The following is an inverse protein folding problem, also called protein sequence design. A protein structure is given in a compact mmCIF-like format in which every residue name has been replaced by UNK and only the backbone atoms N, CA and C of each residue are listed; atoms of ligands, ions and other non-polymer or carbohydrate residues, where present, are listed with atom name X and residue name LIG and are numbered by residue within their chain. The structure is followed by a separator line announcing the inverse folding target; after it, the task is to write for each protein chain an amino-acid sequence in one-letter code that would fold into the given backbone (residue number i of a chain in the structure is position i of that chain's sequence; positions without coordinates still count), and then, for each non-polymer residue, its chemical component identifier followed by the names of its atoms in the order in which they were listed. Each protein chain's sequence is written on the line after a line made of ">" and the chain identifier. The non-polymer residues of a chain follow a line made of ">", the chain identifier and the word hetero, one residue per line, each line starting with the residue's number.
data_IF_376065102128
#
_entry.id   IF_376065102128
#
_cell.length_a   1.000
_cell.length_b   1.000
_cell.length_c   1.000
_cell.angle_alpha   90.00
_cell.angle_beta   90.00
_cell.angle_gamma   90.00
#
_symmetry.space_group_name_H-M   'P 1'
#
loop_
_entity.id
_entity.type
_entity.pdbx_description
1 polymer ?
#
# COMPACT_ATOMS: atom_id res chain seq x y z
N UNK A 1 -4.77 51.57 -30.46
CA UNK A 1 -3.82 50.23 -30.46
C UNK A 1 -3.49 50.36 -32.26
N UNK A 2 -1.61 50.24 -32.23
CA UNK A 2 -1.11 50.09 -33.22
C UNK A 2 -1.70 48.64 -33.99
N UNK A 3 -1.56 48.57 -35.02
CA UNK A 3 -1.98 46.76 -35.24
C UNK A 3 0.03 45.87 -35.51
N UNK A 4 -0.56 44.96 -35.40
CA UNK A 4 0.35 43.62 -34.98
C UNK A 4 1.29 43.76 -36.32
N UNK A 5 2.95 43.89 -36.60
CA UNK A 5 3.20 43.53 -38.02
C UNK A 5 2.79 42.14 -38.42
N UNK A 6 3.04 42.07 -39.47
CA UNK A 6 3.06 40.65 -40.22
C UNK A 6 4.12 39.61 -39.97
N UNK A 7 5.03 40.32 -39.19
CA UNK A 7 5.98 39.16 -38.86
C UNK A 7 5.83 38.51 -37.40
N UNK A 8 5.21 39.81 -36.46
CA UNK A 8 4.88 39.75 -35.28
C UNK A 8 3.72 38.24 -35.53
N UNK A 9 2.85 38.78 -35.72
CA UNK A 9 1.51 37.38 -36.43
C UNK A 9 2.54 35.59 -36.92
N UNK A 10 3.25 35.77 -37.65
CA UNK A 10 3.75 34.62 -37.65
C UNK A 10 4.66 34.15 -36.74
N UNK A 11 5.23 34.74 -36.30
CA UNK A 11 5.67 34.43 -34.53
C UNK A 11 5.20 34.22 -33.71
N UNK A 12 3.82 34.70 -33.78
CA UNK A 12 3.25 34.14 -32.75
C UNK A 12 2.85 32.90 -32.98
N UNK A 13 2.59 33.13 -34.22
CA UNK A 13 1.35 31.82 -34.60
C UNK A 13 2.62 30.46 -34.77
N UNK A 14 3.78 30.63 -34.62
CA UNK A 14 4.70 29.75 -34.92
C UNK A 14 5.12 29.30 -33.09
N UNK A 15 4.89 29.92 -32.37
CA UNK A 15 5.14 29.78 -31.18
C UNK A 15 3.79 29.15 -30.55
N UNK A 16 2.87 29.38 -30.83
CA UNK A 16 1.48 28.71 -30.72
C UNK A 16 1.21 27.12 -31.90
N UNK A 17 1.91 26.55 -32.56
CA UNK A 17 2.58 25.32 -33.18
C UNK A 17 3.60 24.79 -32.43
N UNK A 18 4.19 25.26 -32.23
CA UNK A 18 5.38 24.88 -31.18
C UNK A 18 4.70 24.10 -29.74
N UNK A 19 3.79 25.08 -29.06
CA UNK A 19 3.71 24.56 -27.57
C UNK A 19 2.15 23.77 -27.91
N UNK A 20 1.24 23.91 -29.00
CA UNK A 20 0.70 22.68 -29.48
C UNK A 20 1.30 21.47 -29.37
N UNK A 21 2.14 21.14 -30.39
CA UNK A 21 2.93 20.28 -30.82
C UNK A 21 3.54 19.44 -29.29
N UNK A 22 4.07 19.99 -28.59
CA UNK A 22 4.25 19.82 -26.94
C UNK A 22 3.57 19.44 -26.22
N UNK A 23 2.08 20.10 -26.42
CA UNK A 23 0.86 19.47 -25.58
C UNK A 23 0.70 17.94 -26.33
N UNK A 24 0.69 17.57 -27.35
CA UNK A 24 0.07 16.71 -28.19
C UNK A 24 1.19 15.41 -28.40
N UNK A 25 2.49 15.95 -28.37
CA UNK A 25 3.59 14.59 -27.32
C UNK A 25 3.49 14.31 -25.99
N UNK A 26 3.11 15.50 -25.45
CA UNK A 26 3.10 14.74 -23.91
C UNK A 26 1.30 14.27 -23.51
N UNK A 27 0.53 15.02 -24.23
CA UNK A 27 -0.84 13.90 -23.97
C UNK A 27 -0.25 12.29 -24.62
N UNK A 28 0.06 12.09 -25.67
CA UNK A 28 0.35 10.87 -26.52
C UNK A 28 0.99 10.27 -25.74
N UNK A 29 2.39 10.57 -24.54
CA UNK A 29 3.13 10.27 -23.65
C UNK A 29 2.41 9.60 -22.55
N UNK A 30 1.39 10.37 -21.84
CA UNK A 30 0.76 10.05 -20.70
C UNK A 30 -0.58 9.66 -20.99
N UNK A 31 -0.69 9.15 -22.60
CA UNK A 31 -2.04 8.36 -22.65
C UNK A 31 -1.41 6.57 -23.10
N UNK A 32 0.10 6.35 -23.57
CA UNK A 32 1.01 5.20 -23.57
C UNK A 32 1.41 4.82 -22.21
N UNK A 33 1.61 5.81 -21.55
CA UNK A 33 1.59 5.58 -19.78
C UNK A 33 0.71 4.76 -19.38
N UNK A 34 -0.70 5.21 -19.10
CA UNK A 34 -2.26 5.10 -18.96
C UNK A 34 -2.50 3.27 -20.05
N UNK A 35 -2.19 3.36 -20.79
CA UNK A 35 -2.15 1.93 -21.65
C UNK A 35 -2.06 1.00 -21.03
N UNK A 36 -0.76 1.17 -19.94
CA UNK A 36 0.00 -0.12 -19.33
C UNK A 36 -1.03 -1.20 -18.52
N UNK A 37 -1.55 -0.18 -17.76
CA UNK A 37 -2.50 -0.13 -16.74
C UNK A 37 -3.92 -0.46 -17.01
N UNK A 38 -4.38 -0.49 -18.51
CA UNK A 38 -5.68 -0.32 -18.69
C UNK A 38 -6.36 -1.36 -18.67
N UNK A 39 -7.12 -1.66 -17.59
CA UNK A 39 -7.82 -3.33 -17.30
C UNK A 39 -8.86 -3.85 -18.70
N UNK A 40 -8.46 -4.58 -20.14
CA UNK A 40 -9.14 -5.24 -20.93
C UNK A 40 -9.85 -6.25 -20.07
N UNK A 41 -10.69 -7.23 -21.29
CA UNK A 41 -11.24 -8.34 -20.86
C UNK A 41 -10.79 -8.84 -22.04
N UNK A 42 -10.77 -10.81 -21.34
CA UNK A 42 -10.63 -11.93 -22.32
C UNK A 42 -11.74 -12.01 -23.28
N UNK A 43 -11.36 -11.72 -24.46
CA UNK A 43 -12.41 -11.96 -24.93
C UNK A 43 -13.70 -13.02 -25.61
N UNK A 44 -12.66 -13.96 -24.92
CA UNK A 44 -13.53 -15.55 -24.91
C UNK A 44 -14.35 -15.66 -23.74
N UNK A 45 -14.18 -15.03 -22.74
CA UNK A 45 -14.63 -15.51 -21.68
C UNK A 45 -15.02 -15.03 -20.72
N UNK A 46 -14.74 -13.11 -20.95
CA UNK A 46 -15.33 -10.96 -20.53
C UNK A 46 -14.63 -11.73 -19.14
N UNK A 47 -13.20 -12.40 -19.06
CA UNK A 47 -12.76 -12.37 -17.99
C UNK A 47 -12.00 -10.58 -17.73
N UNK A 48 -11.71 -9.95 -17.07
CA UNK A 48 -11.47 -8.75 -16.39
C UNK A 48 -9.97 -9.67 -16.37
N UNK A 49 -9.06 -8.55 -16.91
CA UNK A 49 -7.24 -8.72 -16.66
C UNK A 49 -6.83 -7.01 -16.16
N UNK A 50 -7.20 -7.44 -14.68
CA UNK A 50 -6.57 -6.03 -14.26
C UNK A 50 -4.83 -5.98 -13.86
N UNK A 51 -4.65 -7.28 -14.00
CA UNK A 51 -3.06 -7.94 -14.28
C UNK A 51 -2.69 -7.96 -15.27
N UNK A 52 -2.07 -7.42 -16.44
CA UNK A 52 -2.08 -6.67 -17.56
C UNK A 52 -0.50 -7.72 -18.00
N UNK A 53 -0.40 -7.37 -19.30
CA UNK A 53 1.16 -8.22 -19.71
C UNK A 53 2.25 -7.26 -19.43
N UNK A 54 2.43 -6.23 -19.14
CA UNK A 54 3.13 -4.80 -18.80
C UNK A 54 3.94 -5.66 -17.21
N UNK A 55 2.33 -6.40 -16.56
CA UNK A 55 2.88 -6.42 -14.91
C UNK A 55 4.05 -7.93 -15.02
N UNK A 56 3.49 -8.87 -15.60
CA UNK A 56 4.59 -10.05 -16.03
C UNK A 56 5.86 -9.69 -16.93
N UNK A 57 6.05 -8.90 -17.74
CA UNK A 57 6.97 -8.55 -18.71
C UNK A 57 7.96 -8.04 -17.93
N UNK A 58 7.60 -6.33 -17.11
CA UNK A 58 8.46 -5.99 -16.66
C UNK A 58 8.80 -5.36 -15.19
N UNK A 59 7.52 -5.51 -14.79
CA UNK A 59 7.20 -5.30 -12.93
C UNK A 59 7.62 -6.81 -12.25
N UNK A 60 6.96 -7.62 -12.40
CA UNK A 60 7.46 -8.90 -11.75
C UNK A 60 8.94 -9.17 -11.60
N UNK A 61 9.92 -9.19 -13.23
CA UNK A 61 10.99 -9.19 -13.45
C UNK A 61 12.18 -8.31 -13.11
N UNK A 62 11.30 -7.26 -12.21
CA UNK A 62 11.80 -5.68 -11.82
C UNK A 62 12.79 -6.84 -10.47
N UNK A 63 13.97 -6.04 -9.82
CA UNK A 63 15.09 -6.52 -8.95
C UNK A 63 14.66 -6.10 -7.90
N UNK A 64 13.57 -5.06 -7.73
CA UNK A 64 12.85 -4.83 -6.34
C UNK A 64 11.23 -4.81 -7.05
N UNK A 65 11.03 -6.34 -6.60
CA UNK A 65 9.40 -7.21 -7.52
C UNK A 65 8.30 -6.31 -6.61
N UNK A 66 8.74 -6.39 -4.82
CA UNK A 66 7.57 -6.36 -4.54
C UNK A 66 7.06 -5.00 -4.43
N UNK A 67 8.58 -3.92 -4.14
CA UNK A 67 8.43 -2.13 -4.31
C UNK A 67 7.56 -2.50 -5.87
N UNK A 68 8.06 -2.63 -6.75
CA UNK A 68 7.36 -2.34 -8.34
C UNK A 68 6.20 -2.98 -8.59
N UNK A 69 5.39 -3.80 -7.76
CA UNK A 69 3.72 -4.79 -7.44
C UNK A 69 3.51 -3.60 -6.55
N UNK A 70 3.91 -3.16 -5.30
CA UNK A 70 3.04 -2.35 -4.81
C UNK A 70 2.73 -0.54 -5.34
N UNK A 71 3.92 -0.29 -6.42
CA UNK A 71 3.72 1.07 -7.32
C UNK A 71 3.05 0.66 -8.55
N UNK A 72 2.78 -0.50 -8.77
CA UNK A 72 1.84 -1.26 -9.91
C UNK A 72 0.28 -1.03 -9.51
N UNK A 73 0.22 -1.60 -8.19
CA UNK A 73 -1.11 -1.74 -7.78
C UNK A 73 -1.82 -0.35 -7.03
N UNK A 74 -0.76 0.59 -6.29
CA UNK A 74 -1.37 2.17 -6.45
C UNK A 74 -1.41 2.53 -7.74
N UNK A 75 -0.78 2.46 -8.67
CA UNK A 75 -0.97 3.28 -10.15
C UNK A 75 -2.39 2.92 -10.74
N UNK A 76 -3.16 1.31 -10.67
CA UNK A 76 -4.27 0.86 -11.12
C UNK A 76 -5.33 1.26 -9.93
N UNK A 77 -4.81 1.72 -8.34
CA UNK A 77 -5.90 1.76 -7.80
C UNK A 77 -6.40 3.44 -8.10
N UNK A 78 -4.96 4.37 -8.12
CA UNK A 78 -5.49 5.40 -8.70
C UNK A 78 -6.50 5.54 -9.69
N UNK A 79 -5.90 5.31 -11.05
CA UNK A 79 -7.37 5.16 -12.52
C UNK A 79 -8.71 4.26 -12.02
N UNK A 80 -8.40 3.65 -11.06
CA UNK A 80 -10.19 2.88 -11.04
C UNK A 80 -10.58 3.55 -9.36
N UNK A 81 -10.19 4.73 -9.03
CA UNK A 81 -10.66 5.84 -7.98
C UNK A 81 -11.22 4.48 -6.69
N UNK A 82 -10.07 3.90 -6.34
CA UNK A 82 -10.17 3.01 -4.84
C UNK A 82 -9.03 3.36 -4.41
N UNK A 83 -8.06 3.99 -4.41
CA UNK A 83 -6.51 4.49 -3.68
C UNK A 83 -7.35 4.74 -2.48
N UNK A 84 -8.52 5.61 -2.56
CA UNK A 84 -8.87 6.39 -0.80
C UNK A 84 -9.13 5.25 0.14
N UNK A 85 -9.60 3.72 -0.67
CA UNK A 85 -10.20 3.06 0.05
C UNK A 85 -8.94 2.23 0.41
N UNK A 86 -8.35 1.87 0.18
CA UNK A 86 -6.62 0.95 0.11
C UNK A 86 -5.42 1.71 1.20
N UNK A 87 -5.45 1.13 2.44
CA UNK A 87 -4.20 1.53 3.37
C UNK A 87 -3.07 0.98 2.79
N UNK A 88 -1.79 1.47 2.51
CA UNK A 88 -0.42 0.77 2.59
C UNK A 88 -0.42 -0.40 2.85
N UNK A 89 -0.72 -0.95 3.90
CA UNK A 89 -1.02 -2.16 4.44
C UNK A 89 -2.01 -3.33 3.70
N UNK A 90 -2.76 -2.42 2.69
CA UNK A 90 -4.20 -3.20 2.43
C UNK A 90 -3.14 -3.75 0.95
N UNK A 91 -2.32 -2.99 0.26
CA UNK A 91 -1.77 -2.76 -0.65
C UNK A 91 -0.71 -3.51 -1.16
N UNK A 92 0.00 -3.92 0.16
CA UNK A 92 0.99 -4.94 0.59
C UNK A 92 0.57 -6.20 0.54
N UNK A 93 -0.43 -6.45 1.21
CA UNK A 93 -1.01 -7.83 1.46
C UNK A 93 -1.16 -8.20 -0.18
N UNK A 94 -1.86 -7.23 -0.48
CA UNK A 94 -2.02 -7.71 -2.20
C UNK A 94 -0.85 -7.50 -2.78
N UNK A 95 0.28 -7.08 -2.60
CA UNK A 95 1.49 -7.35 -3.53
C UNK A 95 1.91 -8.84 -3.36
N UNK A 96 2.07 -9.15 -1.76
CA UNK A 96 2.53 -10.47 -1.53
C UNK A 96 1.95 -11.09 -2.07
N UNK A 97 0.08 -11.45 -2.31
CA UNK A 97 -0.90 -12.35 -2.43
C UNK A 97 0.03 -12.68 -4.19
N UNK A 98 0.08 -11.68 -4.95
CA UNK A 98 0.26 -11.44 -6.34
C UNK A 98 1.67 -12.07 -6.95
N UNK A 99 2.51 -11.85 -6.12
CA UNK A 99 3.86 -12.52 -6.03
C UNK A 99 3.82 -13.81 -6.18
N UNK A 100 3.37 -14.40 -4.47
CA UNK A 100 3.07 -15.80 -4.99
C UNK A 100 2.36 -16.12 -5.51
N UNK A 101 1.06 -15.75 -6.29
CA UNK A 101 0.12 -16.63 -7.20
C UNK A 101 1.15 -16.60 -7.92
N UNK A 102 2.49 -15.39 -8.48
CA UNK A 102 3.06 -15.58 -10.05
C UNK A 102 4.27 -16.68 -9.63
N UNK A 103 5.13 -16.95 -8.72
CA UNK A 103 5.87 -17.65 -8.31
C UNK A 103 5.01 -19.08 -8.41
N UNK A 104 3.96 -19.37 -8.27
CA UNK A 104 3.33 -20.52 -8.11
C UNK A 104 2.86 -20.84 -9.56
N UNK A 105 2.04 -19.95 -10.56
CA UNK A 105 2.18 -20.23 -11.62
C UNK A 105 2.49 -20.56 -12.27
N UNK A 106 3.98 -19.77 -12.89
CA UNK A 106 5.54 -19.79 -13.39
C UNK A 106 6.39 -21.43 -12.55
N UNK A 107 5.88 -21.64 -11.89
CA UNK A 107 6.51 -22.89 -11.50
C UNK A 107 5.58 -24.75 -12.24
N UNK A 108 4.31 -24.14 -12.65
CA UNK A 108 3.55 -25.16 -13.36
C UNK A 108 4.08 -25.22 -14.33
N UNK A 109 4.66 -26.53 -14.99
CA UNK A 109 5.14 -26.93 -16.14
C UNK A 109 4.46 -26.96 -17.44
N UNK A 110 4.96 -26.33 -18.32
CA UNK A 110 4.30 -26.16 -20.14
C UNK A 110 3.04 -24.94 -19.55
N UNK A 111 2.93 -24.28 -18.90
CA UNK A 111 2.05 -23.29 -18.79
C UNK A 111 2.81 -22.06 -19.75
N UNK A 112 2.49 -21.37 -20.69
CA UNK A 112 2.86 -20.33 -21.06
C UNK A 112 2.35 -18.94 -20.56
N UNK A 113 3.14 -17.53 -20.90
CA UNK A 113 3.08 -16.31 -20.15
C UNK A 113 1.18 -16.11 -20.64
N UNK A 114 0.52 -16.28 -21.57
CA UNK A 114 -0.77 -16.04 -21.69
C UNK A 114 -2.18 -16.64 -20.33
N UNK A 115 -1.30 -18.29 -20.17
CA UNK A 115 -2.24 -18.90 -18.93
C UNK A 115 -2.16 -18.59 -17.80
N UNK A 116 -0.32 -18.52 -17.66
CA UNK A 116 -0.16 -17.51 -16.31
C UNK A 116 -1.01 -16.06 -16.11
N UNK A 117 -1.22 -15.40 -17.25
CA UNK A 117 -1.78 -14.19 -17.17
C UNK A 117 -3.14 -14.50 -16.80
N UNK A 118 -4.02 -15.60 -17.37
CA UNK A 118 -5.03 -15.92 -17.47
C UNK A 118 -5.59 -16.30 -15.74
N UNK A 119 -4.48 -17.96 -14.84
CA UNK A 119 -4.39 -18.01 -13.94
C UNK A 119 -4.07 -17.02 -12.86
N UNK A 120 -3.06 -15.82 -12.69
CA UNK A 120 -2.85 -14.97 -11.61
C UNK A 120 -4.17 -14.13 -11.73
N UNK A 121 -4.99 -13.64 -13.01
CA UNK A 121 -5.88 -12.56 -12.82
C UNK A 121 -7.09 -13.55 -12.08
N UNK A 122 -7.65 -14.89 -12.61
CA UNK A 122 -8.70 -15.58 -11.94
C UNK A 122 -7.92 -16.11 -10.03
N UNK A 123 -7.18 -15.98 -10.05
CA UNK A 123 -6.45 -15.67 -8.19
C UNK A 123 -7.00 -14.28 -7.48
N UNK A 124 -6.32 -13.21 -8.38
CA UNK A 124 -6.29 -12.36 -7.83
C UNK A 124 -7.76 -11.59 -7.79
N UNK A 125 -8.95 -12.19 -8.93
CA UNK A 125 -10.20 -11.84 -9.25
C UNK A 125 -10.65 -12.66 -7.47
N UNK A 126 -10.41 -13.78 -7.37
CA UNK A 126 -10.97 -14.39 -6.29
C UNK A 126 -11.04 -13.76 -4.91
N UNK A 127 -9.31 -13.22 -4.76
CA UNK A 127 -9.08 -12.58 -3.66
C UNK A 127 -10.09 -11.26 -3.58
N UNK A 128 -9.80 -10.28 -4.60
CA UNK A 128 -10.37 -9.07 -4.78
C UNK A 128 -12.12 -9.21 -4.32
N UNK A 129 -12.29 -9.99 -4.93
CA UNK A 129 -14.17 -10.23 -4.68
C UNK A 129 -14.49 -10.21 -3.04
N UNK A 130 -13.66 -10.89 -2.54
CA UNK A 130 -13.86 -10.97 -0.92
C UNK A 130 -13.68 -9.27 -0.14
N UNK A 131 -12.48 -8.78 -0.41
CA UNK A 131 -12.61 -7.48 0.38
C UNK A 131 -13.43 -6.42 -0.24
N UNK A 132 -14.02 -5.60 0.65
CA UNK A 132 -15.12 -4.85 0.80
C UNK A 132 -14.13 -3.64 0.04
N UNK A 133 -12.99 -3.13 0.66
CA UNK A 133 -12.02 -2.05 0.18
C UNK A 133 -11.98 -1.86 -1.03
N UNK A 134 -11.79 -3.19 -1.97
CA UNK A 134 -11.76 -2.86 -3.78
C UNK A 134 -12.81 -2.23 -4.33
N UNK A 135 -12.84 -1.03 -4.94
CA UNK A 135 -13.85 -0.77 -5.67
C UNK A 135 -14.62 -1.54 -6.32
N UNK A 136 -16.25 -1.47 -6.71
CA UNK A 136 -17.20 -2.19 -7.80
C UNK A 136 -16.43 -1.88 -8.97
N UNK A 137 -15.78 -1.02 -9.50
CA UNK A 137 -14.69 -0.89 -10.68
C UNK A 137 -13.99 -1.87 -10.80
N UNK A 138 -13.08 -2.29 -9.78
CA UNK A 138 -12.11 -3.24 -9.49
C UNK A 138 -12.81 -4.89 -9.30
N UNK A 139 -14.22 -4.89 -8.85
CA UNK A 139 -14.59 -5.56 -8.32
C UNK A 139 -15.26 -5.76 -10.06
N UNK A 140 -15.04 -6.07 -11.40
CA UNK A 140 -15.70 -6.36 -12.53
C UNK A 140 -16.63 -6.85 -13.07
N UNK A 141 -17.11 -7.76 -12.07
CA UNK A 141 -18.11 -8.98 -12.47
C UNK A 141 -19.36 -8.58 -11.52
N UNK A 142 -20.31 -8.31 -11.52
CA UNK A 142 -22.11 -8.32 -11.09
C UNK A 142 -22.07 -9.88 -10.89
N UNK A 143 -21.71 -10.54 -11.48
CA UNK A 143 -21.60 -12.46 -11.37
C UNK A 143 -21.06 -12.48 -9.91
N UNK A 144 -20.34 -11.96 -9.40
CA UNK A 144 -19.41 -11.73 -8.03
C UNK A 144 -20.32 -11.50 -7.05
N UNK A 145 -21.04 -10.33 -6.93
CA UNK A 145 -21.74 -9.72 -5.53
C UNK A 145 -22.59 -10.54 -4.96
N UNK A 146 -22.92 -11.75 -4.93
CA UNK A 146 -23.45 -12.37 -4.10
C UNK A 146 -22.79 -13.50 -3.01
N UNK A 147 -22.43 -13.08 -1.55
CA UNK A 147 -21.72 -14.00 -1.29
C UNK A 147 -21.96 -15.11 -0.19
N UNK A 148 -21.83 -15.82 0.29
CA UNK A 148 -21.11 -17.04 1.05
C UNK A 148 -19.94 -17.93 1.15
N UNK A 149 -18.70 -18.46 1.58
CA UNK A 149 -17.47 -18.83 1.64
C UNK A 149 -17.43 -19.88 0.28
N UNK A 150 -18.77 -20.97 0.39
CA UNK A 150 -18.93 -21.80 -0.40
C UNK A 150 -19.07 -21.75 -1.85
N UNK A 151 -19.75 -20.16 -1.87
CA UNK A 151 -19.62 -19.61 -3.17
C UNK A 151 -18.55 -19.21 -4.56
N UNK A 152 -17.59 -18.93 -3.14
CA UNK A 152 -15.64 -18.32 -4.08
C UNK A 152 -15.48 -19.93 -4.43
N UNK A 153 -15.54 -20.89 -3.31
CA UNK A 153 -14.87 -22.36 -4.13
C UNK A 153 -15.88 -22.95 -5.62
N UNK A 154 -16.81 -22.85 -5.18
CA UNK A 154 -18.05 -22.49 -6.74
C UNK A 154 -17.48 -21.86 -7.85
N UNK A 155 -17.03 -20.43 -7.84
CA UNK A 155 -17.19 -19.88 -8.69
C UNK A 155 -15.73 -19.70 -9.28
N UNK A 156 -14.53 -19.83 -8.42
CA UNK A 156 -13.23 -20.70 -9.18
C UNK A 156 -12.90 -21.92 -9.77
N UNK A 157 -13.69 -22.73 -9.12
CA UNK A 157 -13.79 -23.93 -9.75
C UNK A 157 -14.79 -23.82 -11.50
N UNK A 158 -15.90 -22.89 -11.43
CA UNK A 158 -16.61 -22.44 -12.64
C UNK A 158 -15.45 -21.78 -13.87
N UNK A 159 -14.68 -20.49 -13.06
CA UNK A 159 -13.98 -19.92 -13.79
C UNK A 159 -13.03 -21.00 -14.27
N UNK A 160 -12.24 -21.51 -13.44
CA UNK A 160 -11.17 -22.67 -13.91
C UNK A 160 -11.68 -23.56 -14.53
N UNK A 161 -12.94 -24.23 -14.67
CA UNK A 161 -13.23 -24.82 -15.94
C UNK A 161 -13.71 -24.32 -17.40
N UNK A 162 -14.39 -23.25 -17.27
CA UNK A 162 -14.24 -22.51 -18.36
C UNK A 162 -12.89 -22.08 -19.42
N UNK A 163 -12.04 -21.62 -18.43
CA UNK A 163 -10.67 -21.56 -19.14
C UNK A 163 -9.94 -22.75 -19.58
N UNK A 164 -10.36 -23.93 -18.94
CA UNK A 164 -10.04 -25.13 -19.27
C UNK A 164 -10.81 -25.73 -20.70
N UNK A 165 -11.73 -25.53 -20.71
CA UNK A 165 -12.72 -25.78 -22.19
C UNK A 165 -12.37 -24.59 -22.79
N UNK A 166 -11.89 -23.69 -22.72
CA UNK A 166 -11.48 -22.77 -23.83
C UNK A 166 -9.66 -23.50 -24.17
N UNK A 167 -9.35 -24.12 -23.74
CA UNK A 167 -8.08 -24.43 -23.55
C UNK A 167 -6.71 -24.17 -23.04
N UNK A 168 -6.47 -22.89 -21.96
CA UNK A 168 -5.71 -22.59 -21.31
C UNK A 168 -4.84 -23.19 -19.76
N UNK A 169 -5.86 -24.70 -19.74
CA UNK A 169 -5.64 -25.07 -18.56
C UNK A 169 -5.83 -26.95 -19.36
N UNK A 170 -4.28 -27.80 -19.01
CA UNK A 170 -4.45 -29.01 -19.87
C UNK A 170 -5.13 -29.61 -18.00
N UNK A 171 -5.54 -30.81 -18.11
CA UNK A 171 -5.97 -31.75 -16.85
C UNK A 171 -4.84 -31.79 -16.08
N UNK A 172 -3.65 -32.21 -16.17
CA UNK A 172 -2.26 -32.08 -15.29
C UNK A 172 -2.46 -30.37 -14.63
N UNK A 173 -2.70 -29.42 -15.10
CA UNK A 173 -1.94 -28.04 -14.40
C UNK A 173 -3.81 -27.94 -13.16
N UNK A 174 -4.91 -28.72 -13.48
CA UNK A 174 -6.09 -28.33 -12.75
C UNK A 174 -6.03 -28.51 -11.16
N UNK A 175 -5.43 -30.04 -10.81
CA UNK A 175 -5.34 -30.28 -9.09
C UNK A 175 -4.33 -29.60 -8.71
N UNK A 176 -3.17 -29.25 -9.37
CA UNK A 176 -2.18 -28.40 -8.24
C UNK A 176 -2.60 -26.84 -8.52
N UNK A 177 -3.55 -26.30 -9.04
CA UNK A 177 -4.04 -25.02 -9.35
C UNK A 177 -5.48 -24.95 -8.22
N UNK A 178 -5.80 -26.00 -8.13
CA UNK A 178 -6.97 -26.12 -6.56
C UNK A 178 -6.62 -26.56 -5.58
N UNK A 179 -5.61 -27.12 -5.10
CA UNK A 179 -4.81 -27.46 -4.21
C UNK A 179 -4.06 -26.25 -4.06
N UNK A 180 -3.46 -24.98 -4.81
CA UNK A 180 -2.93 -23.80 -3.83
C UNK A 180 -4.24 -22.98 -3.93
N UNK A 181 -4.94 -22.90 -4.37
CA UNK A 181 -6.41 -22.30 -3.96
C UNK A 181 -7.34 -22.62 -2.62
N UNK A 182 -6.75 -24.03 -2.39
CA UNK A 182 -7.25 -24.00 -1.16
C UNK A 182 -6.34 -23.59 0.04
N UNK A 183 -5.31 -24.09 0.03
CA UNK A 183 -4.37 -23.41 0.63
C UNK A 183 -4.50 -21.77 0.84
N UNK A 184 -5.03 -21.26 -0.20
CA UNK A 184 -5.45 -19.84 -0.32
C UNK A 184 -6.63 -19.75 0.51
N UNK A 185 -7.66 -20.30 0.32
CA UNK A 185 -9.08 -20.21 0.83
C UNK A 185 -9.05 -20.45 2.36
N UNK A 186 -8.17 -21.57 2.98
CA UNK A 186 -7.50 -21.69 4.30
C UNK A 186 -6.91 -20.54 5.10
N UNK A 187 -6.27 -19.74 4.89
CA UNK A 187 -5.35 -18.46 4.82
C UNK A 187 -5.90 -17.30 4.57
N UNK A 188 -7.63 -17.20 3.83
CA UNK A 188 -7.98 -16.26 3.72
C UNK A 188 -9.20 -15.57 4.90
N UNK A 189 -9.28 -16.41 5.78
CA UNK A 189 -9.82 -16.13 7.16
C UNK A 189 -8.60 -15.00 7.76
N UNK A 190 -7.37 -15.44 7.85
CA UNK A 190 -6.27 -14.44 8.61
C UNK A 190 -6.48 -13.28 7.85
N UNK A 191 -6.34 -13.09 6.78
CA UNK A 191 -6.16 -12.59 5.57
C UNK A 191 -7.29 -11.03 5.55
N UNK A 192 -8.63 -11.83 5.43
CA UNK A 192 -9.97 -11.40 6.15
C UNK A 192 -9.61 -10.16 7.37
N UNK A 193 -9.11 -10.88 8.60
CA UNK A 193 -9.24 -10.92 9.96
C UNK A 193 -8.27 -9.25 9.52
N UNK A 194 -7.23 -9.60 9.17
CA UNK A 194 -6.25 -8.30 8.93
C UNK A 194 -6.79 -6.81 8.10
N UNK A 195 -7.94 -7.21 7.26
CA UNK A 195 -8.67 -6.35 6.43
C UNK A 195 -9.62 -5.55 7.56
N UNK A 196 -11.02 -6.68 8.23
CA UNK A 196 -11.87 -6.38 8.83
C UNK A 196 -11.65 -5.61 10.20
N UNK A 197 -10.28 -6.32 10.85
CA UNK A 197 -10.48 -5.78 11.80
C UNK A 197 -10.21 -4.15 11.97
N UNK A 198 -9.68 -3.79 11.17
CA UNK A 198 -9.29 -2.20 10.83
C UNK A 198 -8.43 -1.59 11.15
N UNK A 199 -7.04 -2.95 12.53
CA UNK A 199 -6.63 -2.52 12.73
C UNK A 199 -5.35 -1.63 12.09
N UNK A 200 -5.35 -0.69 12.54
CA UNK A 200 -3.89 -0.29 12.12
C UNK A 200 -2.77 -0.42 12.27
N UNK A 201 -1.52 -1.09 11.72
CA UNK A 201 -0.36 -1.12 12.59
C UNK A 201 -0.78 -0.45 13.89
N UNK A 202 -0.60 -1.17 14.64
CA UNK A 202 0.05 -0.40 15.85
C UNK A 202 1.40 -0.35 15.69
N UNK A 203 1.67 1.38 15.37
CA UNK A 203 3.01 2.03 15.69
C UNK A 203 2.88 2.05 17.05
N UNK A 204 3.26 0.86 17.65
CA UNK A 204 4.02 0.69 19.39
C UNK A 204 5.59 1.06 18.80
N UNK A 205 5.87 2.54 18.81
CA UNK A 205 6.93 3.42 19.66
C UNK A 205 6.45 2.54 20.97
N UNK A 206 6.62 1.44 21.87
CA UNK A 206 7.58 0.94 22.53
C UNK A 206 8.37 1.83 22.84
N UNK A 207 8.87 2.81 23.32
CA UNK A 207 10.23 3.48 24.23
C UNK A 207 10.05 2.02 25.45
N UNK A 208 10.70 0.68 24.16
CA UNK A 208 11.56 -0.10 25.21
C UNK A 208 12.49 0.50 25.95
N UNK A 209 12.38 1.29 27.18
CA UNK A 209 13.48 1.42 27.90
C UNK A 209 13.17 0.30 28.67
N UNK A 210 14.85 -0.51 28.09
CA UNK A 210 15.62 -1.51 28.48
C UNK A 210 16.16 -0.75 29.61
N UNK A 211 15.72 -0.81 30.55
CA UNK A 211 16.64 -0.49 32.06
C UNK A 211 18.25 -1.28 31.68
N UNK A 212 19.33 -0.94 31.35
CA UNK A 212 20.19 -1.53 31.13
C UNK A 212 20.41 -2.48 32.41
N UNK A 213 20.77 -3.69 32.55
CA UNK A 213 21.49 -4.72 33.42
C UNK A 213 22.43 -3.65 34.25
N UNK A 214 21.53 -3.45 35.67
CA UNK A 214 22.51 -2.95 36.94
C UNK A 214 23.68 -3.83 36.75
N UNK A 215 25.06 -2.58 36.64
CA UNK A 215 26.55 -3.48 36.59
C UNK A 215 26.41 -4.32 37.25
N UNK A 216 27.19 -5.57 37.65
CA UNK A 216 27.41 -6.24 38.37
C UNK A 216 28.39 -5.86 39.86
N UNK A 217 27.93 -5.61 40.36
CA UNK A 217 28.38 -4.95 41.94
C UNK A 217 29.81 -5.79 42.04
N UNK A 218 31.04 -5.13 42.11
CA UNK A 218 32.19 -5.84 42.77
C UNK A 218 32.28 -6.96 43.69
N UNK A 219 32.85 -8.46 43.49
CA UNK A 219 32.56 -9.03 44.77
C UNK A 219 32.85 -9.15 46.12
N UNK A 220 33.47 -7.97 46.06
CA UNK A 220 33.77 -7.27 47.60
C UNK A 220 32.54 -6.68 48.24
N UNK A 221 31.53 -6.37 47.45
CA UNK A 221 30.30 -5.40 48.41
C UNK A 221 29.04 -7.04 48.13
N UNK A 222 29.63 -8.32 47.71
CA UNK A 222 28.24 -9.53 47.76
C UNK A 222 28.30 -10.05 49.24
N UNK A 223 27.30 -9.33 49.65
CA UNK A 223 26.97 -9.83 51.68
C UNK A 223 26.85 -11.70 51.33
N UNK A 224 27.99 -12.06 52.13
CA UNK A 224 28.04 -13.37 52.41
C UNK A 224 26.62 -13.58 52.62
N UNK A 225 25.56 -14.74 52.08
CA UNK A 225 24.21 -15.57 52.73
C UNK A 225 24.64 -16.46 53.74
N UNK A 226 24.21 -15.85 54.94
CA UNK A 226 23.96 -16.23 56.33
C UNK A 226 22.91 -16.97 56.08
N UNK A 227 22.74 -18.62 56.16
CA UNK A 227 21.39 -18.83 56.20
C UNK A 227 20.31 -18.39 57.43
N UNK A 228 19.31 -17.83 57.11
CA UNK A 228 18.56 -17.43 57.97
C UNK A 228 17.11 -18.69 58.76
N UNK A 229 17.08 -18.73 59.70
CA UNK A 229 16.34 -19.97 60.41
C UNK A 229 15.03 -19.20 60.23
N UNK A 230 13.89 -20.50 59.48
CA UNK A 230 12.95 -20.21 59.83
C UNK A 230 12.17 -19.89 61.12
N UNK A 231 11.20 -18.98 61.47
CA UNK A 231 10.33 -19.50 62.27
C UNK A 231 9.40 -18.49 61.64
N UNK A 232 7.89 -19.64 61.43
CA UNK A 232 6.65 -18.68 61.15
C UNK A 232 5.87 -17.80 61.97
N UNK A 233 4.73 -17.89 61.74
CA UNK A 233 3.64 -16.45 61.89
C UNK A 233 4.24 -15.08 61.77
N UNK A 234 2.62 -14.80 60.91
CA UNK A 234 1.32 -14.66 60.82
C UNK A 234 0.87 -13.54 59.76
N UNK A 235 0.06 -12.93 59.34
CA UNK A 235 -0.87 -11.73 59.01
C UNK A 235 -0.64 -10.69 59.30
N UNK A 236 0.06 -9.26 59.09
CA UNK A 236 -0.25 -8.79 59.68
C UNK A 236 -0.14 -7.76 58.71
N UNK A 237 -1.05 -6.72 58.28
CA UNK A 237 -1.45 -4.94 58.49
C UNK A 237 -0.27 -3.87 57.64
N UNK A 238 -0.98 -3.32 56.63
CA UNK A 238 -1.07 -2.23 56.73
C UNK A 238 -0.15 -1.24 56.12
N UNK A 239 0.27 -0.38 55.08
CA UNK A 239 0.73 1.43 55.22
C UNK A 239 1.94 2.32 55.58
N UNK A 240 2.59 2.56 54.39
CA UNK A 240 2.94 4.21 54.25
C UNK A 240 3.31 4.95 55.00
N UNK A 241 4.77 5.27 55.26
CA UNK A 241 5.66 6.93 55.67
C UNK A 241 6.32 7.23 54.10
N UNK A 242 5.44 8.69 53.71
CA UNK A 242 6.27 9.13 52.86
C UNK A 242 8.29 9.92 53.22
N UNK A 243 8.61 10.18 52.80
CA UNK A 243 9.42 11.32 52.80
C UNK A 243 9.99 12.11 51.41
N UNK A 244 9.59 13.36 51.44
CA UNK A 244 10.35 14.16 50.75
C UNK A 244 11.95 14.43 51.14
N UNK A 245 12.39 15.13 50.44
CA UNK A 245 13.13 16.22 49.85
C UNK A 245 14.26 16.69 48.37
N UNK A 246 13.84 17.71 47.86
CA UNK A 246 15.19 18.48 47.91
C UNK A 246 16.04 18.43 46.64
N UNK A 247 16.08 19.31 45.95
CA UNK A 247 17.32 20.09 45.01
C UNK A 247 17.89 19.45 43.63
N UNK A 248 18.01 20.78 42.90
CA UNK A 248 18.53 20.97 41.43
C UNK A 248 19.17 22.22 41.23
N UNK A 249 20.04 23.28 40.50
CA UNK A 249 20.56 21.88 39.09
C UNK A 249 21.81 22.64 39.98
N UNK A 250 22.97 22.91 38.95
CA UNK A 250 23.17 22.71 37.74
C UNK A 250 24.64 22.70 37.29
N UNK A 251 24.78 22.37 35.58
CA UNK A 251 26.08 22.47 34.55
C UNK A 251 27.35 22.66 34.58
N UNK A 252 27.95 22.00 33.18
CA UNK A 252 27.56 21.79 31.74
C UNK A 252 28.86 21.16 31.62
N UNK A 253 29.20 21.01 29.93
CA UNK A 253 30.26 20.30 29.29
C UNK A 253 30.17 18.87 29.18
N UNK A 254 30.33 18.65 27.69
CA UNK A 254 30.67 19.04 26.30
C UNK A 254 29.92 18.07 25.60
N UNK A 255 29.46 19.11 24.01
CA UNK A 255 29.74 18.44 22.72
C UNK A 255 29.97 17.08 22.00
N UNK A 256 28.48 16.70 21.53
CA UNK A 256 28.70 16.48 19.99
C UNK A 256 28.07 17.31 19.29
N UNK A 257 28.48 18.47 18.67
CA UNK A 257 28.02 19.64 18.03
C UNK A 257 26.96 18.66 16.64
N UNK A 258 25.76 19.00 16.59
CA UNK A 258 25.34 18.63 15.41
C UNK A 258 25.82 19.43 13.94
N UNK A 259 26.89 18.46 13.25
CA UNK A 259 27.28 19.20 12.17
C UNK A 259 26.56 20.55 11.39
N UNK A 260 26.52 21.85 11.61
CA UNK A 260 26.02 23.09 11.17
C UNK A 260 25.47 22.69 9.82
N UNK A 261 26.19 21.85 8.76
CA UNK A 261 25.54 21.40 7.10
C UNK A 261 24.51 20.67 6.90
N UNK A 262 24.40 19.83 8.37
CA UNK A 262 23.22 18.77 8.74
C UNK A 262 21.86 19.98 9.29
N UNK A 263 21.99 20.36 10.23
CA UNK A 263 21.20 21.67 10.75
C UNK A 263 20.66 22.41 9.94
N UNK A 264 21.36 22.97 9.06
CA UNK A 264 20.75 24.12 7.88
C UNK A 264 20.17 22.76 6.97
N UNK A 265 20.88 21.56 6.72
CA UNK A 265 19.92 20.74 5.61
C UNK A 265 18.44 20.37 6.53
N UNK A 266 18.40 19.99 7.87
CA UNK A 266 17.36 19.80 8.30
C UNK A 266 16.23 21.01 8.32
N UNK A 267 16.64 22.01 8.68
CA UNK A 267 15.91 23.35 9.19
C UNK A 267 15.68 23.72 7.42
N UNK A 268 16.12 23.58 6.04
CA UNK A 268 15.36 23.67 5.12
C UNK A 268 14.50 22.78 4.17
N UNK A 269 14.76 21.46 5.00
CA UNK A 269 13.58 20.21 4.59
C UNK A 269 12.32 21.19 5.04
N UNK A 270 12.56 21.58 6.58
CA UNK A 270 11.10 21.70 7.09
C UNK A 270 10.54 23.30 6.58
N UNK A 271 11.08 24.21 5.89
CA UNK A 271 10.50 24.81 5.76
C UNK A 271 10.10 24.83 4.61
N UNK A 272 10.48 23.75 3.94
CA UNK A 272 9.79 23.36 2.51
C UNK A 272 8.85 22.28 2.81
N UNK A 273 8.69 21.92 3.76
CA UNK A 273 7.57 21.12 4.15
C UNK A 273 6.31 22.18 4.64
N UNK A 274 6.65 23.41 5.12
CA UNK A 274 5.90 24.57 5.63
C UNK A 274 5.14 24.70 4.86
N UNK A 275 6.09 24.78 3.56
CA UNK A 275 5.52 25.53 2.61
C UNK A 275 4.89 25.07 1.48
N UNK A 276 5.12 23.72 1.13
CA UNK A 276 3.86 22.57 0.32
C UNK A 276 2.85 22.55 1.59
N UNK A 277 2.63 22.77 2.85
CA UNK A 277 1.48 22.84 3.54
C UNK A 277 0.28 24.05 3.59
N UNK A 278 1.21 24.84 3.28
CA UNK A 278 0.67 26.39 3.57
C UNK A 278 -0.16 26.35 2.06
N UNK A 279 0.73 26.11 0.57
CA UNK A 279 0.23 25.72 -0.58
C UNK A 279 -1.08 24.77 -0.76
N UNK A 280 -1.13 23.89 0.15
CA UNK A 280 -1.98 22.57 0.44
C UNK A 280 -3.42 23.64 1.02
N UNK A 281 -2.90 24.31 1.91
CA UNK A 281 -4.11 24.65 3.11
C UNK A 281 -4.37 25.67 1.71
N UNK A 282 -4.30 26.75 1.01
CA UNK A 282 -4.41 27.88 0.16
C UNK A 282 -5.20 27.38 -0.70
N UNK A 283 -4.51 26.17 -2.02
CA UNK A 283 -5.64 25.23 -2.57
C UNK A 283 -6.89 25.39 -1.96
N UNK A 284 -6.79 24.21 -1.34
CA UNK A 284 -8.16 24.20 -0.46
C UNK A 284 -9.04 24.69 0.19
N UNK A 285 -8.77 26.25 0.78
CA UNK A 285 -9.68 27.05 0.78
C UNK A 285 -10.34 27.50 -0.42
N UNK A 286 -9.37 27.80 -1.39
CA UNK A 286 -10.25 28.37 -2.95
C UNK A 286 -11.07 27.42 -3.94
N UNK A 287 -10.63 26.20 -2.78
CA UNK A 287 -11.35 24.88 -3.92
C UNK A 287 -12.79 24.74 -2.80
N UNK A 288 -12.91 25.53 -1.50
CA UNK A 288 -14.18 25.45 -0.78
C UNK A 288 -14.83 26.93 -1.48
N UNK A 289 -14.27 27.91 -1.70
CA UNK A 289 -14.95 29.39 -2.01
C UNK A 289 -15.63 28.97 -3.49
N UNK A 290 -14.71 28.12 -4.36
CA UNK A 290 -15.41 27.98 -5.85
C UNK A 290 -16.85 27.24 -5.57
N UNK A 291 -16.40 26.26 -4.79
CA UNK A 291 -17.72 25.40 -4.23
C UNK A 291 -18.98 26.22 -3.72
N UNK A 292 -18.63 27.30 -2.82
CA UNK A 292 -19.78 28.11 -1.88
C UNK A 292 -19.91 29.22 -3.00
N UNK A 293 -19.34 29.67 -4.23
CA UNK A 293 -20.21 30.23 -4.99
C UNK A 293 -20.89 29.11 -5.67
N UNK A 294 -20.56 28.36 -6.91
CA UNK A 294 -21.30 27.46 -7.21
C UNK A 294 -22.69 27.00 -6.43
N UNK A 295 -22.50 26.80 -5.54
CA UNK A 295 -24.08 26.99 -4.45
C UNK A 295 -24.56 28.04 -4.53
N UNK A 296 -23.93 29.40 -4.28
CA UNK A 296 -25.11 30.59 -4.31
C UNK A 296 -25.90 30.66 -5.64
N UNK A 297 -24.76 30.28 -6.65
CA UNK A 297 -25.45 30.98 -8.15
C UNK A 297 -26.42 29.47 -8.55
N UNK A 298 -26.59 28.37 -7.89
CA UNK A 298 -27.36 27.57 -8.29
C UNK A 298 -28.82 27.71 -6.97
N UNK A 299 -29.57 28.90 -6.19
CA UNK A 299 -30.18 29.34 -5.79
C UNK A 299 -30.80 30.63 -6.54
N UNK A 300 -31.13 30.21 -7.60
CA UNK A 300 -31.85 31.54 -8.66
C UNK A 300 -32.41 31.05 -9.56
#
# INVERSE_FOLDING_TARGET
>A
MPPKTQKQKEEEAARLAEEQRLREEEEERQRKELEKYKINKLNNTNLPMPITKYYIEYVYPHPEPHKATMEYLRKIAEIYNCKDQLRDIDIQIAADVLINDLIFAKSLKSLNDECVQVLVNILFLSFTNNNNKFSQEMRYNNTLQQKNVVTDAELFNNLLKIHAEVGYFRSMHISPIKDHFQIYLNHLDLINQAFISNQRPLELHMDLQMDMPLQPLPLDEALIYRPFEQKAEDDGQIETVDQEDQQAPPEPTDEELLDPIIMEAIQKKLDLAKQELEEKLVSRQKDMEEKLMSMATKKK
#
